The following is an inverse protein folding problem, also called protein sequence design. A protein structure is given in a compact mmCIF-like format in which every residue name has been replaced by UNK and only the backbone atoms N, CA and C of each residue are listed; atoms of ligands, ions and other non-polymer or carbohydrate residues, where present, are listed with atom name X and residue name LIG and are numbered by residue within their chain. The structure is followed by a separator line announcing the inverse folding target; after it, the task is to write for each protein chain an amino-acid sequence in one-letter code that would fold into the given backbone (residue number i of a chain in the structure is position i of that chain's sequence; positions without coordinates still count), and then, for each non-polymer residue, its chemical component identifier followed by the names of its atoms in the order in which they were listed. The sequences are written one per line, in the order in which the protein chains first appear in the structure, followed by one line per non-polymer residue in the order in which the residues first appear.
data_IF_401210781908
#
_entry.id   IF_401210781908
#
_cell.length_a   1.000
_cell.length_b   1.000
_cell.length_c   1.000
_cell.angle_alpha   90.00
_cell.angle_beta   90.00
_cell.angle_gamma   90.00
#
_symmetry.space_group_name_H-M   'P 1'
#
loop_
_entity.id
_entity.type
_entity.pdbx_description
1 polymer ?
#
# COMPACT_ATOMS: atom_id res chain seq x y z
N UNK A 1 -4.49 -32.85 18.85
CA UNK A 1 -4.84 -32.18 17.83
C UNK A 1 -4.48 -30.56 17.69
N UNK A 2 -4.34 -29.67 18.86
CA UNK A 2 -4.48 -28.41 18.34
C UNK A 2 -3.20 -27.94 17.70
N UNK A 3 -2.08 -28.54 17.39
CA UNK A 3 -1.14 -27.83 16.99
C UNK A 3 -1.06 -27.85 15.63
N UNK A 4 -1.40 -28.90 14.47
CA UNK A 4 -1.89 -29.15 13.11
C UNK A 4 -2.46 -28.69 12.91
N UNK A 5 -3.92 -27.50 13.61
CA UNK A 5 -4.67 -26.53 13.20
C UNK A 5 -4.37 -25.15 13.48
N UNK A 6 -3.31 -24.76 14.23
CA UNK A 6 -2.77 -24.00 14.35
C UNK A 6 -1.68 -23.21 13.16
N UNK A 7 -0.89 -24.76 12.55
CA UNK A 7 -0.24 -24.55 11.04
C UNK A 7 -0.81 -23.76 10.30
N UNK A 8 -2.30 -24.45 9.97
CA UNK A 8 -2.65 -24.71 8.42
C UNK A 8 -3.01 -23.09 8.37
N UNK A 9 -4.06 -22.03 9.55
CA UNK A 9 -4.70 -20.92 9.88
C UNK A 9 -3.39 -20.01 9.67
N UNK A 10 -2.18 -20.23 10.37
CA UNK A 10 -1.47 -19.33 10.02
C UNK A 10 -0.78 -19.23 8.64
N UNK A 11 -0.47 -20.43 7.91
CA UNK A 11 -0.36 -20.78 6.61
C UNK A 11 -1.03 -19.82 5.80
N UNK A 12 -2.04 -20.01 5.89
CA UNK A 12 -3.40 -19.05 5.18
C UNK A 12 -3.46 -17.48 5.15
N UNK A 13 -2.79 -16.86 6.24
CA UNK A 13 -2.82 -15.65 6.43
C UNK A 13 -1.18 -15.30 6.14
N UNK A 14 -0.65 -15.80 6.43
CA UNK A 14 0.94 -15.93 5.42
C UNK A 14 0.76 -15.47 4.48
N UNK A 15 0.02 -16.50 3.35
CA UNK A 15 -0.47 -16.64 2.17
C UNK A 15 -1.23 -14.84 1.74
N UNK A 16 -2.29 -14.75 2.24
CA UNK A 16 -3.18 -13.35 2.30
C UNK A 16 -2.32 -12.40 2.53
N UNK A 17 -1.17 -12.37 2.94
CA UNK A 17 -0.39 -11.24 3.25
C UNK A 17 0.50 -11.06 2.29
N UNK A 18 0.90 -12.39 2.03
CA UNK A 18 2.10 -12.62 0.66
C UNK A 18 1.05 -11.36 -0.70
N UNK A 19 -0.33 -11.78 -0.61
CA UNK A 19 -1.14 -11.26 -1.67
C UNK A 19 -1.54 -10.13 -1.49
N UNK A 20 -1.53 -9.53 -0.44
CA UNK A 20 -1.75 -8.07 -0.21
C UNK A 20 -0.41 -7.31 -0.44
N UNK A 21 0.91 -7.56 -0.05
CA UNK A 21 2.00 -7.19 -0.25
C UNK A 21 2.46 -6.82 -2.42
N UNK A 22 2.01 -7.88 -2.44
CA UNK A 22 2.10 -8.26 -4.31
C UNK A 22 1.14 -7.33 -5.24
N UNK A 23 0.02 -6.75 -4.71
CA UNK A 23 -1.15 -6.23 -5.03
C UNK A 23 -0.68 -4.45 -4.84
N UNK A 24 0.05 -4.13 -3.18
CA UNK A 24 0.51 -3.12 -2.93
C UNK A 24 1.57 -2.84 -4.22
N UNK A 25 2.87 -3.49 -4.32
CA UNK A 25 3.64 -3.83 -5.27
C UNK A 25 3.26 -3.01 -6.50
N UNK A 26 2.07 -3.86 -7.14
CA UNK A 26 1.36 -3.35 -8.25
C UNK A 26 0.94 -1.79 -8.00
N UNK A 27 0.30 -1.69 -7.14
CA UNK A 27 0.02 -0.23 -7.10
C UNK A 27 1.25 0.96 -7.29
N UNK A 28 1.99 0.48 -6.16
CA UNK A 28 3.55 1.89 -6.11
C UNK A 28 3.96 1.47 -7.61
N UNK A 29 3.69 0.64 -8.64
CA UNK A 29 4.49 0.35 -10.50
C UNK A 29 3.50 1.50 -10.61
N UNK A 30 2.44 1.33 -10.46
CA UNK A 30 1.21 1.96 -11.75
C UNK A 30 1.09 3.59 -11.30
N UNK A 31 1.50 3.90 -9.77
CA UNK A 31 2.59 5.50 -9.14
C UNK A 31 3.41 6.06 -9.66
N UNK A 32 4.50 4.86 -9.92
CA UNK A 32 5.54 5.37 -10.64
C UNK A 32 5.85 5.53 -12.28
N UNK A 33 5.14 4.66 -12.71
CA UNK A 33 4.52 4.60 -13.71
C UNK A 33 4.01 5.97 -14.41
N UNK A 34 3.01 5.88 -13.65
CA UNK A 34 1.94 7.35 -13.94
C UNK A 34 2.69 8.73 -14.12
N UNK A 35 3.79 8.58 -12.82
CA UNK A 35 5.03 9.78 -12.38
C UNK A 35 5.16 9.53 -13.71
N UNK A 36 6.12 8.87 -14.39
CA UNK A 36 7.40 9.27 -15.73
C UNK A 36 6.53 9.17 -16.78
N UNK A 37 5.84 8.61 -17.01
CA UNK A 37 5.18 9.22 -18.31
C UNK A 37 4.21 10.59 -18.54
N UNK A 38 3.49 10.75 -17.35
CA UNK A 38 2.52 12.16 -16.87
C UNK A 38 3.24 13.64 -15.86
N UNK A 39 3.88 12.85 -15.15
CA UNK A 39 4.71 14.10 -14.47
C UNK A 39 3.32 14.07 -13.35
N UNK A 40 3.76 15.63 -12.29
CA UNK A 40 3.02 16.40 -12.23
C UNK A 40 1.82 16.36 -12.34
N UNK A 41 2.36 17.36 -13.58
CA UNK A 41 1.49 18.34 -14.16
C UNK A 41 0.06 17.46 -14.25
N UNK A 42 0.03 16.56 -15.66
CA UNK A 42 -1.03 15.89 -16.38
C UNK A 42 -1.35 14.61 -15.75
N UNK A 43 -0.64 14.00 -14.34
CA UNK A 43 -1.09 12.83 -13.38
C UNK A 43 -2.50 13.22 -13.62
N UNK A 44 -3.05 13.58 -12.76
CA UNK A 44 -4.41 13.93 -12.07
C UNK A 44 -5.19 14.23 -13.23
N UNK A 45 -5.34 14.69 -14.44
CA UNK A 45 -5.73 14.37 -15.39
C UNK A 45 -6.22 13.45 -16.31
N UNK A 46 -5.60 12.42 -16.18
CA UNK A 46 -5.22 11.12 -16.79
C UNK A 46 -5.20 10.04 -15.68
N UNK A 47 -5.24 10.03 -14.35
CA UNK A 47 -5.69 9.43 -13.34
C UNK A 47 -7.26 8.66 -13.80
N UNK A 48 -7.30 7.21 -14.18
CA UNK A 48 -8.15 6.43 -13.74
C UNK A 48 -7.85 5.31 -13.05
N UNK A 49 -8.99 5.11 -12.07
CA UNK A 49 -9.74 5.95 -11.56
C UNK A 49 -9.59 7.52 -11.40
N UNK A 50 -10.58 7.65 -10.95
CA UNK A 50 -10.38 9.08 -10.32
C UNK A 50 -9.63 9.26 -8.89
N UNK A 51 -9.18 10.07 -8.96
CA UNK A 51 -8.69 10.72 -7.65
C UNK A 51 -9.01 10.56 -6.11
N UNK A 52 -10.44 10.94 -6.29
CA UNK A 52 -11.14 10.51 -4.90
C UNK A 52 -11.23 9.31 -4.42
N UNK A 53 -11.58 8.57 -5.84
CA UNK A 53 -11.94 7.06 -5.63
C UNK A 53 -10.91 5.87 -5.39
N UNK A 54 -9.30 6.49 -6.17
CA UNK A 54 -8.52 6.54 -5.24
C UNK A 54 -8.73 6.21 -4.16
N UNK A 55 -8.54 7.85 -3.15
CA UNK A 55 -8.33 7.77 -2.12
C UNK A 55 -9.31 6.92 -0.94
N UNK A 56 -10.73 7.05 -1.72
CA UNK A 56 -11.43 6.58 -0.72
C UNK A 56 -10.98 4.63 -0.75
N UNK A 57 -10.67 4.23 -1.70
CA UNK A 57 -10.24 2.91 -1.72
C UNK A 57 -9.19 2.36 -0.86
N UNK A 58 -7.98 3.81 -0.38
CA UNK A 58 -7.16 3.15 -0.18
C UNK A 58 -6.88 3.29 1.54
N UNK A 59 -8.40 4.39 1.78
CA UNK A 59 -9.06 4.45 3.17
C UNK A 59 -9.41 3.07 3.55
N UNK A 60 -10.12 2.72 2.80
CA UNK A 60 -10.72 0.86 3.50
C UNK A 60 -9.13 0.11 3.59
N UNK A 61 -8.62 -0.47 2.35
CA UNK A 61 -7.39 -1.03 3.03
C UNK A 61 -6.46 -0.75 4.12
N UNK A 62 -6.36 0.62 4.07
CA UNK A 62 -6.17 0.90 5.49
C UNK A 62 -6.21 0.84 6.93
N UNK A 63 -7.94 0.82 6.25
CA UNK A 63 -9.14 0.21 7.77
C UNK A 63 -8.79 -1.54 7.83
N UNK A 64 -8.58 -2.00 7.03
CA UNK A 64 -8.27 -3.36 6.52
C UNK A 64 -6.78 -4.15 7.31
N UNK A 65 -5.94 -3.31 6.53
CA UNK A 65 -4.31 -3.64 6.90
C UNK A 65 -3.99 -3.38 8.80
N UNK A 66 -5.05 -2.50 9.75
CA UNK A 66 -5.15 -2.14 11.00
C UNK A 66 -5.86 -2.72 11.94
N UNK A 67 -6.81 -3.84 11.22
CA UNK A 67 -7.65 -4.87 11.60
C UNK A 67 -6.43 -6.17 11.66
N UNK A 68 -5.68 -6.23 10.51
CA UNK A 68 -5.23 -7.33 10.27
C UNK A 68 -3.96 -7.36 12.00
N UNK A 69 -3.08 -6.20 11.72
CA UNK A 69 -2.46 -5.66 12.80
C UNK A 69 -2.52 -5.54 14.18
N UNK A 70 -4.23 -5.37 14.36
CA UNK A 70 -4.49 -5.42 15.76
C UNK A 70 -4.99 -7.05 16.02
N UNK A 71 -5.11 -7.69 15.36
CA UNK A 71 -4.83 -9.27 15.39
C UNK A 71 -3.95 -9.58 16.19
N UNK A 72 -4.54 -10.96 17.88
CA UNK A 72 -3.17 -11.42 18.21
C UNK A 72 -2.26 -11.85 17.77
N UNK A 73 -1.13 -11.64 18.42
CA UNK A 73 0.07 -11.49 18.55
C UNK A 73 0.75 -13.05 18.20
N UNK A 74 0.39 -13.65 19.04
CA UNK A 74 0.75 -15.12 18.25
C UNK A 74 0.07 -16.11 16.85
N UNK A 75 -0.73 -15.14 16.13
CA UNK A 75 -1.20 -15.71 14.72
C UNK A 75 -0.06 -14.99 13.77
N UNK A 76 0.11 -13.83 13.99
CA UNK A 76 1.18 -13.49 13.34
C UNK A 76 2.37 -13.52 13.34
N UNK A 77 2.98 -14.11 12.32
CA UNK A 77 4.77 -14.25 12.24
C UNK A 77 5.51 -12.69 12.09
N UNK A 78 6.52 -12.67 12.92
CA UNK A 78 6.96 -11.11 12.83
C UNK A 78 7.41 -10.86 11.47
N UNK A 79 7.77 -11.59 10.61
CA UNK A 79 7.82 -11.41 9.20
C UNK A 79 6.57 -11.23 8.44
N UNK A 80 5.07 -11.21 8.66
CA UNK A 80 3.75 -11.07 8.78
C UNK A 80 3.76 -9.40 9.18
N UNK A 81 3.51 -9.70 10.28
CA UNK A 81 3.76 -7.75 10.90
C UNK A 81 4.59 -6.89 10.03
N UNK A 82 5.97 -7.29 9.83
CA UNK A 82 6.45 -6.32 8.93
C UNK A 82 6.00 -6.38 7.56
N UNK A 83 5.54 -7.32 6.50
CA UNK A 83 5.06 -7.12 5.78
C UNK A 83 3.69 -5.87 5.37
N UNK A 84 2.82 -6.28 6.62
CA UNK A 84 1.73 -5.38 6.95
C UNK A 84 2.32 -3.77 6.81
N UNK A 85 3.00 -3.85 8.13
CA UNK A 85 3.32 -2.44 8.78
C UNK A 85 4.15 -1.85 7.19
N UNK A 86 4.73 -2.55 6.32
CA UNK A 86 5.30 -2.13 4.98
C UNK A 86 3.76 -1.85 4.03
N UNK A 87 3.22 -2.55 3.86
CA UNK A 87 1.76 -2.33 3.18
C UNK A 87 1.34 -0.69 3.32
N UNK A 88 1.01 -0.63 4.99
CA UNK A 88 0.18 0.46 5.16
C UNK A 88 1.28 1.56 4.74
N UNK A 89 2.19 1.29 5.03
CA UNK A 89 3.38 2.64 4.71
C UNK A 89 3.05 2.83 3.44
N UNK A 90 3.23 2.00 2.48
CA UNK A 90 3.14 1.95 0.57
C UNK A 90 1.66 3.10 0.64
N UNK A 91 0.57 2.34 1.23
CA UNK A 91 -1.07 3.01 1.12
C UNK A 91 -1.13 4.44 1.25
N UNK A 92 -0.23 4.85 2.49
CA UNK A 92 -0.04 5.89 2.92
C UNK A 92 0.75 7.01 1.89
N UNK A 93 1.73 6.40 1.47
CA UNK A 93 2.54 7.43 0.55
C UNK A 93 1.81 7.33 -0.92
N UNK A 94 1.38 6.28 -1.29
CA UNK A 94 0.20 6.38 -2.25
C UNK A 94 -0.79 7.65 -2.74
N UNK A 95 -1.79 7.60 -1.08
CA UNK A 95 -2.24 8.61 -0.82
C UNK A 95 -1.80 9.86 -1.16
N UNK A 96 -0.56 9.80 -0.37
CA UNK A 96 0.09 11.46 -0.29
C UNK A 96 0.20 11.78 -1.85
N UNK A 97 0.51 10.84 -2.76
CA UNK A 97 1.05 11.37 -4.07
C UNK A 97 -0.51 11.88 -4.70
N UNK A 98 -1.61 11.51 -4.67
CA UNK A 98 -3.10 11.65 -5.18
C UNK A 98 -3.84 12.78 -4.52
N UNK A 99 -3.10 12.83 -2.81
CA UNK A 99 -3.63 14.32 -2.47
C UNK A 99 -2.97 15.52 -2.71
N UNK A 100 -1.64 15.17 -3.01
CA UNK A 100 -1.11 16.57 -3.21
C UNK A 100 -1.10 16.83 -5.13
N UNK A 101 -1.66 15.80 -6.07
CA UNK A 101 -1.96 16.12 -7.26
C UNK A 101 -3.08 17.03 -7.06
N UNK A 102 -4.52 16.48 -6.31
CA UNK A 102 -5.60 17.24 -5.96
C UNK A 102 -5.50 18.86 -5.33
N UNK A 103 -4.53 18.83 -4.66
CA UNK A 103 -4.34 20.56 -3.91
C UNK A 103 -2.90 21.08 -4.98
N UNK A 104 -2.41 20.73 -6.01
CA UNK A 104 -1.58 21.10 -6.30
C UNK A 104 -0.57 21.60 -5.98
N UNK A 105 -0.12 20.83 -4.78
CA UNK A 105 1.35 20.63 -3.72
C UNK A 105 2.18 19.62 -4.67
N UNK A 106 2.87 20.48 -5.58
CA UNK A 106 3.87 19.54 -5.95
C UNK A 106 5.33 19.33 -5.17
N UNK A 107 5.28 19.86 -3.89
CA UNK A 107 6.63 19.52 -2.92
C UNK A 107 6.48 18.60 -2.26
N UNK A 108 4.99 18.09 -2.03
CA UNK A 108 4.52 16.71 -1.14
C UNK A 108 4.79 15.78 -2.11
N UNK A 109 3.87 16.24 -3.67
CA UNK A 109 4.05 14.77 -4.66
C UNK A 109 5.58 14.26 -4.72
N UNK A 110 6.69 15.17 -4.96
CA UNK A 110 7.84 15.36 -5.08
C UNK A 110 8.83 14.09 -3.93
N UNK A 111 7.97 14.53 -2.58
CA UNK A 111 8.83 14.25 -1.84
C UNK A 111 8.09 12.31 -1.25
N UNK A 112 6.81 12.31 -1.76
CA UNK A 112 5.73 11.01 -1.72
C UNK A 112 6.37 9.80 -2.83
N UNK A 113 6.98 10.81 -3.94
CA UNK A 113 7.29 9.51 -5.26
C UNK A 113 8.51 9.47 -5.00
N UNK A 114 9.47 10.15 -4.29
CA UNK A 114 10.53 9.43 -3.85
C UNK A 114 10.90 8.93 -2.88
N UNK A 115 9.80 8.77 -1.67
CA UNK A 115 10.01 7.64 -0.97
C UNK A 115 9.26 6.46 -1.47
N UNK A 116 8.34 6.60 -2.46
CA UNK A 116 7.89 5.28 -2.84
C UNK A 116 9.17 5.00 -4.04
N UNK A 117 9.95 5.50 -4.67
CA UNK A 117 10.71 5.11 -5.21
C UNK A 117 12.19 4.00 -4.58
N UNK A 118 12.08 4.93 -3.38
CA UNK A 118 13.05 3.96 -2.70
C UNK A 118 12.85 2.68 -1.68
N UNK A 119 11.12 2.70 -1.80
CA UNK A 119 10.49 1.50 -1.07
C UNK A 119 10.62 0.55 -2.53
N UNK A 120 10.89 0.62 -3.49
CA UNK A 120 10.93 -0.26 -4.87
C UNK A 120 12.48 -1.42 -4.42
N UNK A 121 13.12 -1.19 -3.82
CA UNK A 121 14.81 -1.32 -4.12
C UNK A 121 15.11 -2.26 -2.71
N UNK A 122 14.07 -2.29 -1.79
CA UNK A 122 13.95 -3.68 -0.89
C UNK A 122 13.33 -4.18 -1.17
#
# INVERSE_FOLDING_TARGET
MNALVISSEQEELEQLVGGIWNDCIGSINDVLAGHRYFGFTHFAAYADPSIEDIVNSIRLIDAALNAMLDTDTELLSFDCRKTLENCQQSMHLIRRVHMALKFDNQAEYDEAVAKLSSQRQH
#
